data_IF_418634529889
#
_entry.id   IF_418634529889
#
_cell.length_a   1.000
_cell.length_b   1.000
_cell.length_c   1.000
_cell.angle_alpha   90.00
_cell.angle_beta   90.00
_cell.angle_gamma   90.00
#
_symmetry.space_group_name_H-M   'P 1'
#
loop_
_entity.id
_entity.type
_entity.pdbx_description
1 polymer ?
#
# COMPACT_ATOMS: atom_id res chain seq x y z
N UNK A 1 10.94 -3.35 4.86
CA UNK A 1 11.56 -2.53 4.50
C UNK A 1 12.33 -2.07 3.15
N UNK A 2 12.57 -3.30 2.04
CA UNK A 2 13.67 -2.84 0.67
C UNK A 2 12.36 -2.31 -0.51
N UNK A 3 11.15 -2.30 -0.32
CA UNK A 3 9.96 -1.75 -1.08
C UNK A 3 10.73 -0.11 -1.83
N UNK A 4 10.28 -0.19 -2.69
CA UNK A 4 10.58 0.91 -3.46
C UNK A 4 9.96 2.34 -2.49
N UNK A 5 8.77 2.04 -2.21
CA UNK A 5 8.31 3.37 -1.46
C UNK A 5 9.19 3.66 -0.09
N UNK A 6 9.68 2.62 0.85
CA UNK A 6 10.44 3.01 2.05
C UNK A 6 11.70 3.06 1.87
N UNK A 7 12.24 2.61 0.29
CA UNK A 7 13.38 3.43 0.09
C UNK A 7 13.26 4.64 -0.03
N UNK A 8 12.56 5.28 -1.10
CA UNK A 8 12.54 6.68 -0.80
C UNK A 8 12.06 7.51 0.53
N UNK A 9 10.79 7.41 1.01
CA UNK A 9 10.82 8.11 2.50
C UNK A 9 11.28 7.88 3.59
N UNK A 10 11.82 6.96 3.60
CA UNK A 10 12.57 6.28 5.14
C UNK A 10 14.13 6.40 4.44
N UNK A 11 14.86 5.90 3.56
CA UNK A 11 16.16 5.82 3.38
C UNK A 11 16.77 7.58 2.63
N UNK A 12 15.87 7.62 1.40
CA UNK A 12 16.88 8.70 0.61
C UNK A 12 16.16 9.98 1.63
N UNK A 13 15.01 9.94 2.62
CA UNK A 13 14.26 11.29 2.44
C UNK A 13 14.19 11.17 4.12
N UNK A 14 14.26 10.35 4.88
CA UNK A 14 14.18 10.77 6.24
C UNK A 14 12.85 11.06 7.13
N UNK A 15 11.57 11.49 5.49
CA UNK A 15 10.34 11.87 6.32
C UNK A 15 9.44 10.38 7.47
N UNK A 16 10.19 9.61 7.08
CA UNK A 16 8.94 8.81 8.04
C UNK A 16 10.18 7.46 8.50
N UNK A 17 9.37 6.96 9.74
CA UNK A 17 10.53 5.62 9.87
C UNK A 17 10.04 4.14 9.06
N UNK A 18 8.86 4.46 8.45
CA UNK A 18 8.66 3.74 7.25
C UNK A 18 7.17 4.15 6.56
N UNK A 19 6.40 3.19 5.31
CA UNK A 19 5.86 3.79 4.40
C UNK A 19 5.29 2.30 4.15
N UNK A 20 4.38 2.16 3.81
CA UNK A 20 3.59 0.90 3.22
C UNK A 20 2.36 1.02 2.54
N UNK A 21 2.68 0.15 1.58
CA UNK A 21 1.21 0.29 0.34
C UNK A 21 0.40 -1.28 0.12
N UNK A 22 -0.46 -1.40 -0.08
CA UNK A 22 -1.11 -2.74 0.06
C UNK A 22 -2.68 -2.65 -0.98
N UNK A 23 -2.67 -3.59 -1.14
CA UNK A 23 -4.50 -3.94 -1.80
C UNK A 23 -5.02 -4.85 -0.73
N UNK A 24 -6.45 -4.07 0.05
CA UNK A 24 -7.35 -4.87 0.35
C UNK A 24 -8.36 -5.59 -0.47
N UNK A 25 -8.58 -6.46 0.14
CA UNK A 25 -8.98 -7.85 -1.14
C UNK A 25 -10.57 -8.00 -0.52
N UNK A 26 -11.41 -7.21 -0.13
CA UNK A 26 -12.55 -7.93 0.04
C UNK A 26 -13.24 -9.09 -0.99
N UNK A 27 -14.84 -9.42 -0.39
CA UNK A 27 -15.25 -10.18 -1.55
C UNK A 27 -15.97 -9.66 -2.30
N UNK A 28 -15.67 -8.13 -1.79
CA UNK A 28 -16.14 -7.13 -2.95
C UNK A 28 -15.35 -6.01 -3.84
N UNK A 29 -15.48 -4.75 -3.38
CA UNK A 29 -14.42 -3.72 -4.06
C UNK A 29 -13.85 -3.27 -3.22
N UNK A 30 -12.89 -3.53 -3.20
CA UNK A 30 -11.58 -3.00 -2.64
C UNK A 30 -10.60 -2.28 -2.77
N UNK A 31 -9.51 -1.34 -2.17
CA UNK A 31 -9.06 -0.27 -2.15
C UNK A 31 -7.37 -0.46 -2.59
N UNK A 32 -6.81 0.19 -2.99
CA UNK A 32 -5.45 0.03 -2.94
C UNK A 32 -5.22 1.38 -2.02
N UNK A 33 -4.49 0.99 -1.13
CA UNK A 33 -3.96 2.15 0.22
C UNK A 33 -2.24 2.06 -0.08
N UNK A 34 -2.26 3.24 0.82
CA UNK A 34 -0.80 3.70 1.00
C UNK A 34 -1.00 4.37 2.40
N UNK A 35 -0.11 4.23 3.33
CA UNK A 35 0.06 4.98 4.42
C UNK A 35 1.53 5.31 5.48
N UNK A 36 1.53 5.99 5.38
CA UNK A 36 2.84 6.20 6.41
C UNK A 36 2.62 7.40 7.45
N UNK A 37 3.23 7.40 9.05
CA UNK A 37 3.53 8.23 9.73
C UNK A 37 4.40 9.02 9.33
N UNK A 38 4.11 10.54 8.94
CA UNK A 38 5.56 11.27 8.78
C UNK A 38 5.73 12.35 9.35
N UNK A 39 7.20 13.60 9.59
CA UNK A 39 7.15 14.44 10.78
C UNK A 39 6.26 15.55 9.42
N UNK A 40 5.74 16.25 10.83
CA UNK A 40 5.26 17.10 10.20
C UNK A 40 5.26 18.58 8.82
N UNK A 41 6.89 18.53 9.61
CA UNK A 41 7.39 19.89 8.26
C UNK A 41 7.43 19.24 7.30
N UNK A 42 7.52 17.55 7.09
CA UNK A 42 7.87 16.91 5.88
C UNK A 42 6.72 16.53 5.34
N UNK A 43 5.61 16.79 5.54
CA UNK A 43 4.22 16.23 5.17
C UNK A 43 3.66 16.40 3.74
N UNK A 44 3.89 17.54 3.24
CA UNK A 44 3.94 18.21 1.58
C UNK A 44 4.43 17.19 0.76
N UNK A 45 6.37 17.17 1.70
CA UNK A 45 7.04 16.43 0.64
C UNK A 45 7.49 14.96 0.25
N UNK A 46 6.55 14.38 1.58
CA UNK A 46 6.14 12.94 1.40
C UNK A 46 5.19 12.87 1.16
N UNK A 47 4.19 13.63 0.75
CA UNK A 47 2.86 13.02 -0.54
C UNK A 47 3.21 13.56 -1.44
N UNK A 48 3.99 14.37 -2.01
CA UNK A 48 4.62 14.37 -3.45
C UNK A 48 5.44 13.19 -3.64
N UNK A 49 6.12 12.49 -2.94
CA UNK A 49 7.11 11.24 -3.07
C UNK A 49 5.94 9.96 -3.16
N UNK A 50 5.14 10.29 -2.15
CA UNK A 50 3.84 9.04 -2.71
C UNK A 50 3.47 9.33 -3.77
N UNK A 51 2.89 10.67 -4.33
CA UNK A 51 2.38 10.25 -5.90
C UNK A 51 3.23 10.42 -6.48
N UNK A 52 4.40 10.56 -6.62
CA UNK A 52 5.62 10.13 -7.84
C UNK A 52 5.65 8.21 -7.72
N UNK A 53 5.82 7.88 -6.61
CA UNK A 53 6.12 5.98 -6.29
C UNK A 53 4.45 5.62 -6.68
N UNK A 54 3.35 6.13 -6.79
CA UNK A 54 2.49 5.39 -7.35
C UNK A 54 2.19 5.72 -8.96
N UNK A 55 2.82 6.54 -9.56
CA UNK A 55 2.97 7.15 -10.46
C UNK A 55 4.12 5.95 -11.64
N UNK A 56 5.17 6.02 -10.61
CA UNK A 56 6.63 4.86 -11.25
C UNK A 56 6.61 3.25 -11.41
N UNK A 57 5.41 3.06 -10.28
CA UNK A 57 5.32 1.59 -10.43
C UNK A 57 4.37 1.16 -11.51
N UNK A 58 3.52 2.13 -12.01
CA UNK A 58 2.83 1.46 -13.79
C UNK A 58 4.17 1.14 -15.23
N UNK A 59 5.44 1.32 -14.22
CA UNK A 59 6.68 0.95 -14.46
C UNK A 59 7.78 0.46 -14.23
N UNK A 60 7.98 -1.16 -13.81
CA UNK A 60 8.64 -1.31 -13.18
C UNK A 60 10.29 -2.28 -13.80
N UNK A 61 11.39 -2.28 -13.35
CA UNK A 61 12.38 -2.78 -14.04
C UNK A 61 12.57 -4.67 -13.75
N UNK A 62 12.98 -4.91 -14.20
CA UNK A 62 12.81 -6.72 -14.44
C UNK A 62 13.45 -7.10 -12.86
N UNK A 63 14.69 -6.85 -12.54
CA UNK A 63 14.95 -7.06 -10.96
C UNK A 63 14.28 -6.88 -9.79
N UNK A 64 13.66 -5.68 -9.97
CA UNK A 64 11.85 -5.29 -9.04
C UNK A 64 11.25 -6.56 -9.30
N UNK A 65 10.84 -6.62 -10.35
CA UNK A 65 9.65 -8.35 -10.15
C UNK A 65 10.43 -9.05 -9.93
N UNK A 66 11.42 -9.65 -10.55
CA UNK A 66 12.36 -10.55 -9.57
C UNK A 66 12.24 -11.04 -7.96
N UNK A 67 12.82 -9.87 -7.50
CA UNK A 67 12.78 -9.83 -6.00
C UNK A 67 11.77 -9.23 -5.69
N UNK A 68 10.56 -9.10 -5.99
CA UNK A 68 8.75 -9.33 -5.05
C UNK A 68 8.98 -10.52 -5.52
N UNK A 69 8.57 -11.19 -6.72
CA UNK A 69 8.48 -12.62 -6.83
C UNK A 69 9.00 -13.65 -5.77
N UNK A 70 10.35 -13.51 -5.87
CA UNK A 70 11.24 -14.57 -4.38
C UNK A 70 11.20 -14.05 -3.41
N UNK A 71 10.58 -12.53 -3.06
CA UNK A 71 10.17 -12.67 -1.88
C UNK A 71 8.86 -12.71 -1.42
N UNK A 72 8.08 -12.75 -2.32
CA UNK A 72 6.98 -13.85 -2.18
C UNK A 72 7.09 -15.40 -1.86
N UNK A 73 7.53 -15.48 -2.82
CA UNK A 73 7.47 -16.84 -3.25
C UNK A 73 8.89 -18.11 -1.71
N UNK A 74 9.83 -16.92 -1.39
CA UNK A 74 10.11 -17.49 -0.09
C UNK A 74 10.17 -17.41 1.19
N UNK A 75 8.84 -16.31 1.22
CA UNK A 75 8.45 -15.80 2.61
C UNK A 75 7.30 -17.20 2.61
N UNK A 76 6.72 -17.22 1.87
CA UNK A 76 5.59 -18.34 1.78
C UNK A 76 5.64 -19.68 3.04
N UNK A 77 6.62 -20.30 2.67
CA UNK A 77 6.96 -21.28 3.51
C UNK A 77 6.22 -20.61 5.45
N UNK A 78 6.88 -19.81 5.82
CA UNK A 78 6.89 -19.23 6.92
C UNK A 78 5.51 -18.58 7.10
N UNK A 79 4.30 -18.93 6.74
CA UNK A 79 2.75 -18.23 6.78
C UNK A 79 2.38 -20.13 7.58
N UNK A 80 3.12 -20.90 7.76
CA UNK A 80 2.61 -22.33 7.96
C UNK A 80 3.41 -22.52 9.50
N UNK A 81 3.80 -21.71 10.21
CA UNK A 81 4.98 -21.92 11.17
C UNK A 81 4.31 -22.14 12.33
N UNK A 82 2.73 -21.05 12.43
CA UNK A 82 2.03 -21.23 13.82
C UNK A 82 0.99 -21.75 13.43
N UNK A 83 -0.28 -22.53 14.26
CA UNK A 83 -1.36 -22.74 14.26
C UNK A 83 -2.51 -21.97 13.71
N UNK A 84 -2.08 -20.78 14.34
CA UNK A 84 -2.99 -19.61 14.12
C UNK A 84 -2.94 -19.11 12.63
N UNK A 85 -1.61 -19.41 12.00
CA UNK A 85 -0.95 -19.07 10.61
C UNK A 85 -1.78 -19.93 9.48
N UNK A 86 -1.59 -21.29 9.93
CA UNK A 86 -2.70 -22.46 9.15
C UNK A 86 -3.97 -21.96 9.14
N UNK A 87 -4.49 -21.80 10.35
CA UNK A 87 -5.75 -21.86 10.50
C UNK A 87 -6.44 -20.49 9.25
N UNK A 88 -5.60 -19.40 9.36
CA UNK A 88 -5.80 -18.41 8.47
C UNK A 88 -5.80 -18.36 6.87
N UNK A 89 -4.72 -19.09 6.82
CA UNK A 89 -4.41 -19.60 5.15
C UNK A 89 -5.57 -20.77 4.75
N UNK A 90 -6.44 -21.39 5.66
CA UNK A 90 -7.49 -22.17 5.24
C UNK A 90 -8.35 -21.70 5.30
N UNK A 91 -8.90 -20.54 5.99
CA UNK A 91 -9.99 -20.12 6.18
C UNK A 91 -10.45 -18.99 4.78
N UNK A 92 -8.96 -18.18 4.50
CA UNK A 92 -9.17 -17.74 3.01
C UNK A 92 -9.26 -18.62 2.28
N UNK A 93 -9.09 -19.53 1.74
CA UNK A 93 -9.19 -20.26 0.77
C UNK A 93 -10.85 -20.62 1.05
N UNK A 94 -11.19 -21.11 2.05
CA UNK A 94 -12.70 -21.35 2.35
C UNK A 94 -13.51 -19.57 1.99
N UNK A 95 -13.17 -18.75 2.75
CA UNK A 95 -13.87 -17.22 2.54
C UNK A 95 -13.96 -17.14 1.09
N UNK A 96 -12.90 -17.26 0.51
CA UNK A 96 -12.51 -16.80 -0.78
C UNK A 96 -12.71 -17.65 -2.22
N UNK A 97 -13.38 -19.01 -1.32
CA UNK A 97 -13.66 -20.13 -2.72
C UNK A 97 -12.60 -20.46 -3.92
N UNK A 98 -11.26 -20.78 -2.98
CA UNK A 98 -10.33 -20.77 -3.70
C UNK A 98 -9.71 -22.25 -4.27
N UNK A 99 -9.73 -22.55 -5.07
CA UNK A 99 -9.11 -24.01 -5.78
C UNK A 99 -8.40 -25.14 -4.57
N UNK A 100 -9.13 -26.41 -4.20
CA UNK A 100 -7.89 -27.01 -3.41
C UNK A 100 -7.01 -27.03 -3.33
N UNK A 101 -6.58 -26.85 -4.76
CA UNK A 101 -5.00 -26.94 -4.44
C UNK A 101 -4.51 -25.67 -4.53
N UNK A 102 -4.85 -24.44 -4.38
CA UNK A 102 -4.50 -23.21 -4.45
C UNK A 102 -2.74 -23.03 -3.31
N UNK A 103 -2.86 -23.54 -2.45
CA UNK A 103 -1.71 -23.26 -0.88
C UNK A 103 -0.54 -23.81 -2.02
N UNK A 104 -0.88 -24.94 -2.55
CA UNK A 104 0.00 -26.06 -3.41
C UNK A 104 0.80 -25.52 -4.39
N UNK A 105 -0.45 -24.60 -4.99
CA UNK A 105 0.17 -23.94 -6.43
C UNK A 105 0.44 -22.68 -6.01
N UNK A 106 0.52 -21.98 -4.91
CA UNK A 106 0.73 -21.03 -5.24
C UNK A 106 2.01 -20.38 -5.51
N UNK A 107 3.27 -20.89 -4.95
CA UNK A 107 4.62 -20.39 -5.05
C UNK A 107 5.24 -20.66 -6.69
N UNK A 108 4.40 -21.83 -7.48
CA UNK A 108 4.38 -21.83 -8.89
C UNK A 108 3.73 -21.00 -9.90
N UNK A 109 2.41 -20.28 -9.52
CA UNK A 109 1.87 -19.06 -9.53
C UNK A 109 2.56 -17.59 -9.63
N UNK A 110 3.34 -17.70 -8.54
CA UNK A 110 4.08 -16.49 -8.28
C UNK A 110 5.28 -16.23 -9.11
N UNK A 111 5.47 -17.00 -9.12
CA UNK A 111 6.92 -17.62 -9.80
C UNK A 111 6.78 -17.32 -11.63
N UNK A 112 5.52 -17.54 -11.97
CA UNK A 112 5.15 -17.03 -13.15
C UNK A 112 4.89 -15.58 -13.86
N UNK A 113 4.60 -14.80 -12.51
CA UNK A 113 4.21 -13.49 -13.18
C UNK A 113 5.18 -12.71 -13.54
N UNK A 114 5.21 -11.69 -14.53
CA UNK A 114 6.23 -11.31 -15.28
C UNK A 114 6.12 -9.62 -14.77
N UNK A 115 7.18 -9.14 -15.10
CA UNK A 115 6.95 -7.77 -15.24
C UNK A 115 6.17 -6.72 -16.25
N UNK A 116 5.40 -7.84 -17.08
CA UNK A 116 4.45 -6.86 -17.95
C UNK A 116 2.72 -6.95 -17.46
N UNK A 117 3.04 -8.26 -16.27
CA UNK A 117 1.58 -8.56 -15.25
C UNK A 117 1.62 -7.32 -14.22
N UNK A 118 3.07 -6.83 -13.70
CA UNK A 118 2.76 -6.03 -12.71
C UNK A 118 2.29 -4.85 -13.26
N UNK A 119 2.62 -4.22 -13.99
CA UNK A 119 2.55 -3.04 -15.16
C UNK A 119 0.96 -3.01 -15.45
N UNK A 120 0.71 -3.97 -16.35
CA UNK A 120 -0.75 -3.86 -16.50
C UNK A 120 -1.45 -3.95 -15.25
N UNK A 121 -1.28 -4.86 -14.23
CA UNK A 121 -2.19 -4.55 -13.04
C UNK A 121 -2.21 -3.16 -12.34
N UNK A 122 -1.21 -2.54 -12.18
CA UNK A 122 -0.40 -1.02 -11.43
C UNK A 122 -1.09 -0.15 -12.53
N UNK A 123 -1.47 0.01 -14.12
CA UNK A 123 -1.81 0.74 -14.80
C UNK A 123 -3.23 0.71 -14.90
N UNK A 124 -3.98 -0.53 -14.38
CA UNK A 124 -5.44 -0.55 -14.08
C UNK A 124 -6.20 -0.28 -12.73
N UNK A 125 -5.10 -0.38 -11.57
CA UNK A 125 -5.65 -0.39 -10.40
C UNK A 125 -5.73 0.82 -9.44
N UNK A 126 -3.86 1.55 -9.73
CA UNK A 126 -3.15 2.39 -9.40
C UNK A 126 -3.33 3.67 -9.96
N UNK A 127 -4.65 4.63 -9.56
CA UNK A 127 -4.78 5.88 -10.72
C UNK A 127 -4.24 6.74 -9.93
N UNK A 128 -2.93 7.74 -9.03
CA UNK A 128 -3.01 8.83 -8.21
C UNK A 128 -4.12 10.00 -8.45
N UNK A 129 -4.22 10.28 -9.41
CA UNK A 129 -5.43 11.17 -10.30
C UNK A 129 -6.81 11.30 -9.40
N UNK A 130 -6.89 9.77 -9.43
CA UNK A 130 -8.35 9.33 -8.77
C UNK A 130 -8.72 8.78 -7.19
N UNK A 131 -7.22 8.99 -6.52
CA UNK A 131 -6.94 8.52 -4.93
C UNK A 131 -7.71 9.75 -4.04
N UNK A 132 -8.16 9.15 -2.75
CA UNK A 132 -8.69 10.00 -1.37
C UNK A 132 -7.08 10.20 -1.18
N UNK A 133 -6.31 11.70 -0.77
CA UNK A 133 -5.45 11.86 -0.10
C UNK A 133 -6.37 12.21 1.90
N UNK A 134 -6.27 11.43 2.57
CA UNK A 134 -6.75 11.34 3.78
C UNK A 134 -5.37 11.92 5.02
N UNK A 135 -4.99 13.04 5.50
CA UNK A 135 -4.24 13.79 6.28
C UNK A 135 -4.69 14.07 7.53
N UNK A 136 -3.78 13.70 8.66
CA UNK A 136 -3.95 13.85 10.29
C UNK A 136 -3.12 14.33 10.92
N UNK A 137 -2.83 15.72 10.99
CA UNK A 137 -1.78 16.34 11.96
C UNK A 137 -2.18 17.98 12.24
N UNK A 138 -1.17 18.65 12.71
CA UNK A 138 -1.64 20.45 13.00
C UNK A 138 -1.90 20.80 11.85
N UNK A 139 -3.36 20.98 11.33
CA UNK A 139 -3.33 21.99 10.33
C UNK A 139 -2.96 23.14 10.15
N UNK A 140 -2.54 24.16 11.21
CA UNK A 140 -1.70 25.37 10.82
C UNK A 140 -0.45 25.22 9.91
N UNK A 141 0.15 24.05 10.89
CA UNK A 141 1.64 23.66 10.03
C UNK A 141 1.98 22.81 8.71
N UNK A 142 0.50 21.67 8.88
CA UNK A 142 0.64 21.35 7.76
C UNK A 142 -0.39 21.81 6.29
N UNK A 143 -1.12 22.41 6.10
CA UNK A 143 -1.66 23.05 5.08
C UNK A 143 -1.23 24.20 4.57
N UNK A 144 -0.30 24.65 4.50
CA UNK A 144 -0.04 25.73 3.42
C UNK A 144 1.26 24.66 2.49
N UNK A 145 1.67 23.80 2.68
CA UNK A 145 2.40 22.96 2.16
C UNK A 145 1.50 22.32 1.41
N UNK A 146 0.15 21.57 1.31
CA UNK A 146 -0.31 20.91 0.91
C UNK A 146 -1.27 21.25 -0.02
N UNK A 147 -1.57 22.57 0.00
CA UNK A 147 -2.67 23.62 -0.88
C UNK A 147 -1.21 24.11 -2.09
N UNK A 148 -0.06 23.86 -2.04
CA UNK A 148 0.95 24.16 -2.67
C UNK A 148 1.31 23.10 -3.87
N UNK A 149 0.36 22.15 -3.19
CA UNK A 149 0.77 20.53 -4.36
C UNK A 149 -0.41 20.49 -5.00
N UNK A 150 -1.33 21.48 -5.03
CA UNK A 150 -2.70 21.75 -6.25
C UNK A 150 -3.03 20.44 -6.28
N UNK A 151 -2.64 19.50 -5.70
CA UNK A 151 -3.49 17.58 -5.93
C UNK A 151 -4.72 17.66 -5.76
N UNK A 152 -5.77 18.94 -5.30
CA UNK A 152 -7.05 18.86 -5.43
C UNK A 152 -8.09 19.88 -4.21
N UNK A 153 -9.41 19.62 -4.05
CA UNK A 153 -9.91 20.12 -3.27
C UNK A 153 -9.54 19.77 -1.90
N UNK A 154 -9.20 20.72 -0.76
CA UNK A 154 -9.01 20.18 0.57
C UNK A 154 -10.23 20.47 1.32
N UNK A 155 -10.68 19.03 2.16
CA UNK A 155 -11.93 19.47 2.38
C UNK A 155 -11.10 19.07 4.70
N UNK A 156 -12.24 19.71 5.18
CA UNK A 156 -11.51 20.02 6.33
C UNK A 156 -12.64 18.87 7.55
N UNK A 157 -12.30 17.79 8.10
CA UNK A 157 -13.09 16.83 8.73
C UNK A 157 -12.63 17.39 10.11
N UNK A 158 -13.62 17.47 11.33
CA UNK A 158 -13.18 17.03 12.97
C UNK A 158 -13.49 15.36 13.25
N UNK A 159 -12.84 15.42 14.25
CA UNK A 159 -12.78 13.86 14.82
C UNK A 159 -14.47 13.42 15.14
N UNK A 160 -15.31 14.35 15.58
CA UNK A 160 -16.57 14.80 15.94
C UNK A 160 -17.24 14.26 15.06
N UNK A 161 -17.12 14.78 13.49
CA UNK A 161 -17.38 14.52 12.47
C UNK A 161 -17.57 13.03 11.80
N UNK A 162 -16.79 12.56 11.91
CA UNK A 162 -16.28 11.15 11.21
C UNK A 162 -16.60 9.73 13.06
N UNK A 163 -16.31 10.17 14.00
CA UNK A 163 -16.99 9.14 15.35
C UNK A 163 -17.93 10.19 16.09
N UNK A 164 -18.27 11.13 15.60
CA UNK A 164 -19.49 11.28 16.58
C UNK A 164 -19.21 11.85 17.97
N UNK A 165 -20.02 12.32 18.32
CA UNK A 165 -19.74 13.37 19.83
C UNK A 165 -18.41 11.85 20.87
N UNK A 166 -17.50 12.72 21.03
CA UNK A 166 -16.67 12.13 22.26
C UNK A 166 -17.33 12.26 23.09
N UNK A 167 -17.34 10.74 23.79
CA UNK A 167 -17.46 10.56 25.41
C UNK A 167 -17.13 11.43 26.05
N UNK A 168 -17.88 11.57 27.28
CA UNK A 168 -17.96 13.23 28.32
C UNK A 168 -16.31 12.43 29.15
#
# INVERSE_FOLDING_TARGET
>A
FTSRLNTNIREVHGYAYGASSSFNMPKGKGAFLGASAVQSDATDKAVAEFVKEFNAIRTVEEQEAEKARNYLALGFPGEFESIESIAAQVADVLFFNLPENYLNAYIGEVLKVGKGDIERVAKAYIEPKNMVLVVVGDQAKIEPGLRALKLGKINYLKVEDVLGPLPK
#
